data_IF_476090938942
#
_entry.id   IF_476090938942
#
_cell.length_a   1.000
_cell.length_b   1.000
_cell.length_c   1.000
_cell.angle_alpha   90.00
_cell.angle_beta   90.00
_cell.angle_gamma   90.00
#
_symmetry.space_group_name_H-M   'P 1'
#
loop_
_entity.id
_entity.type
_entity.pdbx_description
1 polymer ?
#
# COMPACT_ATOMS: atom_id res chain seq x y z
N UNK A 1 27.79 21.01 -24.96
CA UNK A 1 28.12 20.06 -23.89
C UNK A 1 26.84 19.74 -23.23
N UNK A 2 25.56 19.00 -23.46
CA UNK A 2 24.56 19.24 -22.64
C UNK A 2 25.00 18.53 -21.40
N UNK A 3 24.87 19.59 -20.05
CA UNK A 3 25.12 18.85 -19.05
C UNK A 3 23.95 18.15 -18.83
N UNK A 4 24.29 17.28 -17.99
CA UNK A 4 23.76 15.90 -17.63
C UNK A 4 22.80 16.46 -16.12
N UNK A 5 21.81 17.35 -16.44
CA UNK A 5 20.69 17.46 -15.33
C UNK A 5 20.92 16.69 -14.21
N UNK A 6 21.36 16.71 -12.55
CA UNK A 6 20.78 15.87 -11.93
C UNK A 6 19.61 15.30 -11.44
N UNK A 7 19.07 13.41 -11.38
CA UNK A 7 18.00 13.62 -11.80
C UNK A 7 17.11 14.02 -10.44
N UNK A 8 15.85 14.49 -10.55
CA UNK A 8 15.18 14.93 -9.66
C UNK A 8 14.52 13.95 -8.92
N UNK A 9 14.29 13.39 -7.86
CA UNK A 9 13.34 12.43 -7.14
C UNK A 9 12.08 13.18 -6.01
N UNK A 10 10.94 12.68 -6.16
CA UNK A 10 10.40 13.03 -4.72
C UNK A 10 9.46 11.57 -4.46
N UNK A 11 9.94 11.81 -3.54
CA UNK A 11 8.75 10.35 -2.41
C UNK A 11 8.13 10.82 -1.64
N UNK A 12 7.07 10.06 -1.65
CA UNK A 12 5.59 9.92 -0.72
C UNK A 12 5.62 8.79 0.06
N UNK A 13 6.61 7.73 -0.57
CA UNK A 13 5.91 6.51 0.66
C UNK A 13 7.02 6.40 1.49
N UNK A 14 6.83 6.39 2.75
CA UNK A 14 7.24 6.84 4.35
C UNK A 14 6.95 8.25 4.58
N UNK A 15 7.34 8.69 3.62
CA UNK A 15 7.11 10.47 4.32
C UNK A 15 7.76 11.61 2.86
N UNK A 16 7.63 12.56 2.89
CA UNK A 16 7.96 13.46 1.79
C UNK A 16 9.18 13.93 2.28
N UNK A 17 9.73 13.55 0.76
CA UNK A 17 11.43 14.38 0.40
C UNK A 17 11.68 14.39 -1.22
N UNK A 18 12.09 15.91 -1.17
CA UNK A 18 12.57 16.10 -2.69
C UNK A 18 13.96 15.92 -2.47
N UNK A 19 14.33 15.22 -3.42
CA UNK A 19 16.26 15.53 -4.07
C UNK A 19 16.13 15.61 -5.50
N UNK A 20 17.74 16.68 -5.73
CA UNK A 20 18.20 16.72 -6.49
C UNK A 20 19.89 15.85 -6.66
N UNK A 21 19.71 14.88 -7.71
CA UNK A 21 21.26 13.33 -7.24
C UNK A 21 21.19 12.72 -5.97
N UNK A 22 21.66 13.23 -4.82
CA UNK A 22 21.92 12.56 -3.65
C UNK A 22 21.78 13.78 -2.64
N UNK A 23 21.06 14.59 -2.84
CA UNK A 23 21.29 15.92 -2.09
C UNK A 23 19.50 16.52 -1.96
N UNK A 24 19.17 16.10 -0.39
CA UNK A 24 18.19 16.58 -0.33
C UNK A 24 17.63 17.76 -0.38
N UNK A 25 16.51 18.51 -1.11
CA UNK A 25 16.46 20.08 -1.43
C UNK A 25 14.99 20.50 -0.18
N UNK A 26 15.33 21.23 0.94
CA UNK A 26 14.62 21.60 2.25
C UNK A 26 13.37 22.30 1.57
N UNK A 27 12.19 21.61 1.52
CA UNK A 27 10.83 22.77 0.66
C UNK A 27 9.84 23.00 2.22
N UNK A 28 8.89 23.70 2.02
CA UNK A 28 8.14 24.56 2.77
C UNK A 28 6.86 23.76 2.84
N UNK A 29 6.07 23.59 3.53
CA UNK A 29 4.74 22.66 3.94
C UNK A 29 3.76 23.55 2.81
N UNK A 30 3.62 24.31 2.64
CA UNK A 30 2.87 24.74 1.53
C UNK A 30 3.42 24.49 -0.09
N UNK A 31 4.57 24.39 -0.55
CA UNK A 31 5.18 23.44 -1.99
C UNK A 31 4.60 22.24 -1.77
N UNK A 32 5.17 21.69 -0.32
CA UNK A 32 5.38 19.77 -0.33
C UNK A 32 3.82 19.74 -0.69
N UNK A 33 2.44 19.96 -0.04
CA UNK A 33 1.79 19.76 0.14
C UNK A 33 0.98 20.01 -1.83
N UNK A 34 1.32 21.16 -2.66
CA UNK A 34 1.15 21.23 -4.16
C UNK A 34 2.09 20.20 -4.61
N UNK A 35 3.17 19.93 -4.25
CA UNK A 35 4.19 18.19 -5.02
C UNK A 35 3.51 17.66 -4.99
N UNK A 36 3.10 16.88 -3.89
CA UNK A 36 2.20 15.82 -3.51
C UNK A 36 1.15 15.57 -4.11
N UNK A 37 0.54 16.62 -4.02
CA UNK A 37 -1.24 16.80 -4.97
C UNK A 37 -0.63 16.51 -6.15
N UNK A 38 0.04 17.23 -6.70
CA UNK A 38 0.17 16.98 -8.21
C UNK A 38 0.63 16.02 -8.66
N UNK A 39 1.55 15.18 -7.69
CA UNK A 39 2.20 13.95 -8.11
C UNK A 39 0.89 12.76 -8.29
N UNK A 40 0.12 12.69 -7.45
CA UNK A 40 -0.77 11.77 -6.60
C UNK A 40 -1.75 12.15 -8.02
N UNK A 41 -2.47 13.21 -8.49
CA UNK A 41 -2.64 13.77 -9.74
C UNK A 41 -2.79 13.07 -11.37
N UNK A 42 -1.14 12.80 -11.01
CA UNK A 42 -0.33 12.59 -12.16
C UNK A 42 -0.96 12.63 -13.55
N UNK A 43 -1.31 13.77 -13.83
CA UNK A 43 -2.00 14.69 -14.86
C UNK A 43 -1.91 15.90 -14.94
N UNK A 44 -2.19 16.77 -16.20
CA UNK A 44 -2.25 18.49 -15.86
C UNK A 44 -3.85 18.68 -15.51
N UNK A 45 -4.04 19.59 -14.31
CA UNK A 45 -4.76 19.86 -13.52
C UNK A 45 -4.96 21.56 -13.88
N UNK A 46 -6.63 21.65 -14.00
CA UNK A 46 -7.05 23.77 -14.20
C UNK A 46 -6.26 24.06 -12.29
N UNK A 47 -5.93 25.38 -12.46
CA UNK A 47 -5.26 26.19 -11.91
C UNK A 47 -6.51 26.42 -10.36
N UNK A 48 -7.76 26.28 -10.76
CA UNK A 48 -8.85 26.51 -10.06
C UNK A 48 -9.35 25.47 -9.19
N UNK A 49 -9.23 24.16 -9.97
CA UNK A 49 -9.47 22.92 -9.31
C UNK A 49 -8.33 22.70 -7.92
N UNK A 50 -6.84 22.94 -8.93
CA UNK A 50 -5.91 22.62 -7.52
C UNK A 50 -6.02 23.68 -6.68
N UNK A 51 -6.32 24.77 -6.48
CA UNK A 51 -7.02 25.80 -5.40
C UNK A 51 -7.38 25.15 -4.72
N UNK A 52 -9.07 24.99 -5.00
CA UNK A 52 -9.91 24.56 -4.43
C UNK A 52 -9.73 22.85 -3.55
N UNK A 53 -8.94 21.99 -4.24
CA UNK A 53 -8.16 20.96 -3.91
C UNK A 53 -7.93 21.67 -2.18
N UNK A 54 -6.54 21.76 -3.03
CA UNK A 54 -5.60 22.36 -1.53
C UNK A 54 -5.89 23.23 -0.37
N UNK A 55 -7.12 23.83 -0.40
CA UNK A 55 -7.75 24.89 0.50
C UNK A 55 -9.34 25.19 0.28
N UNK A 56 -9.79 24.25 0.53
CA UNK A 56 -11.07 23.77 0.65
C UNK A 56 -12.05 24.83 1.50
N UNK A 57 -11.58 25.12 2.56
CA UNK A 57 -12.17 25.86 3.82
C UNK A 57 -12.43 27.22 3.73
N UNK A 58 -11.67 27.95 2.39
CA UNK A 58 -11.49 29.31 2.11
C UNK A 58 -12.19 29.68 0.76
N UNK A 59 -12.69 30.95 0.22
CA UNK A 59 -13.33 31.20 -0.34
C UNK A 59 -12.54 31.20 -1.62
N UNK A 60 -12.82 30.96 -3.06
CA UNK A 60 -12.01 30.86 -4.34
C UNK A 60 -11.35 31.96 -4.37
N UNK A 61 -11.18 33.13 -4.45
CA UNK A 61 -10.30 34.02 -4.29
C UNK A 61 -9.47 34.00 -3.40
N UNK A 62 -9.58 33.14 -2.27
CA UNK A 62 -8.08 33.02 -1.19
C UNK A 62 -7.50 32.25 -1.67
N UNK A 63 -7.71 30.53 -1.78
CA UNK A 63 -7.21 29.86 -2.71
C UNK A 63 -6.54 30.21 -3.95
N UNK A 64 -7.06 30.80 -4.47
CA UNK A 64 -6.42 31.52 -5.98
C UNK A 64 -5.02 32.36 -5.24
N UNK A 65 -4.94 32.75 -4.33
CA UNK A 65 -3.76 33.37 -3.73
C UNK A 65 -2.80 33.14 -3.05
N UNK A 66 -2.97 32.12 -2.40
CA UNK A 66 -2.60 31.10 -1.70
C UNK A 66 -1.65 30.20 -2.84
N UNK A 67 -2.23 29.96 -4.07
CA UNK A 67 -2.04 28.50 -5.23
C UNK A 67 -1.02 29.94 -5.38
N UNK A 68 -0.97 31.07 -6.34
CA UNK A 68 0.25 31.92 -6.71
C UNK A 68 1.06 31.99 -5.94
N UNK A 69 0.78 32.19 -4.68
CA UNK A 69 1.64 32.52 -3.60
C UNK A 69 2.89 31.07 -3.21
N UNK A 70 2.01 30.16 -3.34
CA UNK A 70 3.10 28.99 -3.58
C UNK A 70 3.86 28.27 -4.56
N UNK A 71 3.10 29.11 -6.04
CA UNK A 71 3.77 28.81 -7.54
C UNK A 71 5.03 29.65 -7.54
N UNK A 72 4.86 30.76 -6.64
CA UNK A 72 5.52 31.64 -6.93
C UNK A 72 7.13 31.16 -5.59
N UNK A 73 6.97 30.84 -4.59
CA UNK A 73 8.19 30.00 -3.88
C UNK A 73 8.54 28.98 -4.51
N UNK A 74 7.63 28.21 -5.30
CA UNK A 74 8.15 26.56 -6.21
C UNK A 74 9.02 27.47 -7.03
N UNK A 75 8.81 28.80 -7.74
CA UNK A 75 9.62 28.97 -8.69
C UNK A 75 10.83 29.37 -8.29
N UNK A 76 10.90 29.67 -6.91
CA UNK A 76 12.87 30.71 -6.70
C UNK A 76 13.40 28.99 -5.81
N UNK A 77 12.78 27.69 -5.98
CA UNK A 77 13.96 26.80 -5.27
C UNK A 77 14.88 26.07 -6.07
N UNK A 78 14.85 26.68 -7.79
CA UNK A 78 16.24 26.89 -8.39
C UNK A 78 16.05 25.42 -9.33
N UNK A 79 14.68 24.84 -9.16
CA UNK A 79 14.62 23.41 -9.73
C UNK A 79 13.34 23.53 -10.62
N UNK A 80 13.03 22.88 -11.74
CA UNK A 80 11.93 22.75 -12.61
C UNK A 80 10.63 21.80 -12.29
N UNK A 81 10.29 21.94 -11.16
CA UNK A 81 9.50 21.17 -10.56
C UNK A 81 8.04 21.20 -10.60
N UNK A 82 7.67 21.96 -11.35
CA UNK A 82 6.09 22.38 -11.46
C UNK A 82 6.26 22.94 -12.96
N UNK A 83 5.32 22.25 -14.11
CA UNK A 83 5.33 22.80 -15.12
C UNK A 83 3.77 23.82 -15.41
N UNK A 84 3.96 24.81 -15.74
CA UNK A 84 2.90 25.95 -15.16
C UNK A 84 2.24 26.36 -16.70
N UNK A 85 1.28 26.46 -16.73
CA UNK A 85 0.80 27.11 -18.50
C UNK A 85 -0.23 28.17 -17.29
N UNK A 86 -0.76 28.72 -18.35
CA UNK A 86 -2.15 29.81 -18.01
C UNK A 86 -2.76 29.57 -17.69
N UNK A 87 -3.43 27.99 -18.26
CA UNK A 87 -4.80 27.34 -17.52
C UNK A 87 -4.42 26.13 -16.39
N UNK A 88 -3.90 25.50 -16.34
CA UNK A 88 -2.84 24.18 -16.21
C UNK A 88 -1.75 24.31 -15.61
N UNK A 89 -1.62 23.00 -14.36
CA UNK A 89 -0.05 22.76 -13.45
C UNK A 89 -0.55 21.49 -13.80
N UNK A 90 0.93 20.87 -13.48
CA UNK A 90 1.29 19.57 -13.85
C UNK A 90 2.57 19.33 -13.09
N UNK A 91 3.36 18.54 -12.16
CA UNK A 91 4.40 17.98 -12.01
C UNK A 91 5.31 17.89 -12.81
N UNK A 92 6.67 18.65 -12.93
CA UNK A 92 7.31 18.65 -14.31
C UNK A 92 7.55 16.85 -14.37
N UNK A 93 7.49 16.45 -16.04
CA UNK A 93 7.48 15.29 -16.04
C UNK A 93 8.85 14.53 -15.91
N UNK A 94 10.19 14.66 -15.49
CA UNK A 94 11.21 14.54 -15.35
C UNK A 94 11.29 14.06 -13.92
N UNK A 95 10.58 14.19 -13.04
CA UNK A 95 10.72 13.80 -11.99
C UNK A 95 10.41 12.36 -11.46
N UNK A 96 11.09 11.81 -10.95
CA UNK A 96 10.45 10.27 -10.65
C UNK A 96 9.92 10.50 -9.18
N UNK A 97 8.57 10.02 -9.04
CA UNK A 97 7.55 10.00 -8.06
C UNK A 97 7.47 8.27 -7.50
N UNK A 98 8.38 7.86 -6.23
CA UNK A 98 8.11 6.29 -6.16
C UNK A 98 7.13 5.79 -5.94
N UNK A 99 5.62 7.00 -5.63
CA UNK A 99 4.47 6.53 -5.76
C UNK A 99 4.18 5.81 -7.39
N UNK A 100 4.49 6.50 -8.50
CA UNK A 100 3.90 5.90 -9.37
C UNK A 100 4.47 4.52 -10.04
N UNK A 101 5.72 4.44 -9.06
CA UNK A 101 6.22 3.14 -9.29
C UNK A 101 5.88 2.29 -8.88
N UNK A 102 5.46 2.65 -7.11
CA UNK A 102 4.71 1.65 -6.58
C UNK A 102 3.21 1.25 -7.09
N UNK A 103 2.38 2.35 -7.75
CA UNK A 103 1.30 1.88 -8.25
C UNK A 103 1.33 1.07 -9.44
N UNK A 104 2.20 1.28 -10.68
CA UNK A 104 2.94 1.08 -11.53
C UNK A 104 3.17 -1.03 -11.47
N UNK A 105 3.87 -1.20 -10.40
CA UNK A 105 3.71 -2.31 -9.85
C UNK A 105 2.71 -3.33 -9.48
N UNK A 106 2.05 -2.55 -8.70
CA UNK A 106 1.03 -3.14 -8.23
C UNK A 106 -0.35 -3.68 -9.29
N UNK A 107 -0.54 -3.32 -10.24
CA UNK A 107 -1.03 -2.86 -11.50
C UNK A 107 -0.80 -4.20 -12.04
N UNK A 108 0.93 -4.40 -12.37
CA UNK A 108 1.24 -5.32 -13.02
C UNK A 108 0.91 -6.39 -12.32
N UNK A 109 0.72 -6.59 -10.96
CA UNK A 109 0.68 -7.47 -9.81
C UNK A 109 -0.49 -8.51 -10.42
N UNK A 110 -1.34 -7.14 -10.47
CA UNK A 110 -2.70 -7.67 -10.47
C UNK A 110 -3.36 -8.06 -11.93
N UNK A 111 -2.65 -7.49 -13.20
CA UNK A 111 -3.02 -8.12 -14.41
C UNK A 111 -2.45 -9.41 -14.62
N UNK A 112 -3.53 -10.18 -14.26
CA UNK A 112 -3.73 -11.89 -14.89
C UNK A 112 -3.03 -12.10 -15.94
N UNK A 113 -2.83 -11.12 -16.87
CA UNK A 113 -2.63 -11.12 -18.84
C UNK A 113 -1.57 -11.78 -18.64
N UNK A 114 -0.07 -10.95 -18.03
CA UNK A 114 0.74 -10.17 -18.12
C UNK A 114 2.28 -11.51 -16.90
N UNK A 115 2.95 -11.58 -17.42
CA UNK A 115 4.19 -12.29 -16.68
C UNK A 115 4.68 -11.11 -15.97
N UNK A 116 4.96 -11.86 -14.72
CA UNK A 116 5.33 -10.66 -13.46
C UNK A 116 6.55 -11.18 -12.53
N UNK A 117 7.14 -12.47 -13.29
CA UNK A 117 8.04 -12.89 -12.24
C UNK A 117 9.53 -12.07 -11.99
N UNK A 118 9.66 -11.50 -13.36
CA UNK A 118 10.89 -10.10 -13.00
C UNK A 118 10.77 -8.93 -11.97
N UNK A 119 9.52 -8.98 -11.51
CA UNK A 119 8.80 -7.99 -10.35
C UNK A 119 8.37 -8.83 -8.79
N UNK A 120 8.80 -10.20 -9.19
CA UNK A 120 8.59 -11.12 -8.05
C UNK A 120 9.90 -10.93 -6.95
N UNK A 121 9.96 -9.69 -6.25
CA UNK A 121 11.22 -9.68 -5.17
C UNK A 121 10.97 -8.64 -4.29
N UNK A 122 11.98 -8.96 -3.00
CA UNK A 122 12.12 -8.07 -2.16
C UNK A 122 11.80 -6.42 -2.53
N UNK A 123 12.49 -6.15 -3.65
CA UNK A 123 12.38 -4.72 -3.50
C UNK A 123 10.85 -4.34 -3.89
N UNK A 124 9.97 -5.36 -4.88
CA UNK A 124 8.64 -4.95 -5.00
C UNK A 124 7.58 -5.02 -3.35
N UNK A 125 8.37 -6.06 -2.72
CA UNK A 125 7.71 -6.01 -1.68
C UNK A 125 7.68 -4.70 -0.54
N UNK A 126 8.81 -4.40 -0.61
CA UNK A 126 10.03 -3.05 0.15
C UNK A 126 8.87 -2.04 -0.21
N UNK A 127 8.72 -1.86 -1.71
CA UNK A 127 8.01 -0.63 -1.85
C UNK A 127 6.19 -0.79 -2.11
N UNK A 128 5.84 -1.76 -1.60
CA UNK A 128 4.01 -1.93 -1.82
C UNK A 128 3.45 -2.37 0.00
N UNK A 129 4.50 -2.38 0.52
CA UNK A 129 4.71 -2.73 2.33
C UNK A 129 4.15 -0.94 2.96
N UNK A 130 5.06 0.08 1.59
CA UNK A 130 5.14 1.21 2.57
C UNK A 130 3.57 1.99 2.20
N UNK A 131 3.87 3.15 3.51
CA UNK A 131 2.39 3.93 3.73
C UNK A 131 2.81 4.71 2.93
N UNK A 132 1.59 5.49 2.22
CA UNK A 132 1.80 6.76 1.83
C UNK A 132 1.75 7.79 2.77
N UNK A 133 2.93 8.74 3.08
CA UNK A 133 2.45 9.91 3.69
C UNK A 133 1.63 9.99 5.17
N UNK A 134 2.17 8.66 5.65
CA UNK A 134 1.33 8.25 6.86
C UNK A 134 1.26 9.57 8.41
N UNK A 135 2.51 10.36 8.10
CA UNK A 135 2.63 11.40 9.27
C UNK A 135 1.68 12.93 8.61
N UNK A 136 1.35 12.80 7.75
CA UNK A 136 0.24 14.13 7.03
C UNK A 136 -0.99 13.82 7.80
N UNK A 137 -1.25 15.43 7.81
CA UNK A 137 -2.67 15.78 8.58
C UNK A 137 -3.59 14.81 7.46
N UNK A 138 -5.14 14.24 8.00
CA UNK A 138 -6.22 13.59 7.46
C UNK A 138 -7.12 15.13 6.90
N UNK A 139 -6.43 15.65 5.48
CA UNK A 139 -7.50 16.28 5.27
C UNK A 139 -8.20 15.78 4.00
N UNK A 140 -9.12 16.17 3.02
CA UNK A 140 -10.37 15.66 2.55
C UNK A 140 -9.40 14.72 1.26
N UNK A 141 -8.95 15.63 0.60
CA UNK A 141 -8.14 14.95 -0.61
C UNK A 141 -7.26 13.79 -0.29
N UNK A 142 -6.35 14.19 0.62
CA UNK A 142 -5.17 13.30 1.14
C UNK A 142 -5.88 11.97 1.62
N UNK A 143 -7.12 12.19 2.26
CA UNK A 143 -7.42 10.78 3.15
C UNK A 143 -7.98 9.77 1.98
N UNK A 144 -8.64 10.61 0.80
CA UNK A 144 -8.88 9.59 -0.82
C UNK A 144 -7.62 8.51 -0.81
N UNK A 145 -6.86 9.71 -1.24
CA UNK A 145 -5.77 9.01 -2.08
C UNK A 145 -4.88 7.65 -1.12
N UNK A 146 -4.88 8.05 -0.19
CA UNK A 146 -4.23 6.85 1.22
C UNK A 146 -4.47 5.86 1.02
N UNK A 147 -6.30 6.07 1.30
CA UNK A 147 -7.66 5.13 1.26
C UNK A 147 -7.09 4.32 -0.18
N UNK A 148 -7.50 4.67 -1.48
CA UNK A 148 -7.36 4.49 -2.97
C UNK A 148 -6.01 3.60 -2.87
N UNK A 149 -4.72 4.59 -2.48
CA UNK A 149 -3.36 3.69 -2.67
C UNK A 149 -3.25 2.03 -1.35
N UNK A 150 -4.26 2.60 -0.78
CA UNK A 150 -4.00 1.71 0.62
C UNK A 150 -4.95 -0.02 0.47
N UNK A 151 -5.78 0.05 -0.75
CA UNK A 151 -6.96 -0.70 -1.19
C UNK A 151 -5.40 -1.41 -2.47
N UNK A 152 -5.51 -0.76 -3.32
CA UNK A 152 -4.68 -0.66 -4.56
C UNK A 152 -3.50 -1.62 -3.89
N UNK A 153 -2.64 -1.48 -2.97
CA UNK A 153 -1.51 -2.15 -2.36
C UNK A 153 -1.58 -3.36 -1.74
N UNK A 154 -2.85 -3.68 -1.05
CA UNK A 154 -3.32 -4.79 -0.19
C UNK A 154 -3.85 -5.81 -1.11
N UNK A 155 -4.73 -5.65 -2.21
CA UNK A 155 -4.81 -6.38 -3.46
C UNK A 155 -3.96 -6.82 -3.99
N UNK A 156 -2.22 -6.46 -4.35
CA UNK A 156 -1.41 -6.15 -5.06
C UNK A 156 -0.13 -7.32 -4.16
N UNK A 157 -0.43 -6.95 -2.75
CA UNK A 157 0.58 -7.65 -1.66
C UNK A 157 -0.45 -9.20 -1.65
N UNK A 158 -1.65 -9.46 -1.71
CA UNK A 158 -2.34 -10.67 -1.93
C UNK A 158 -2.04 -11.27 -3.29
N UNK A 159 -1.63 -10.77 -4.09
CA UNK A 159 -1.63 -11.61 -5.77
C UNK A 159 -0.09 -11.90 -5.55
N UNK A 160 0.36 -10.82 -5.06
CA UNK A 160 2.06 -11.13 -5.12
C UNK A 160 2.37 -12.93 -3.99
N UNK A 161 1.76 -13.07 -2.98
CA UNK A 161 1.49 -14.21 -2.18
C UNK A 161 0.81 -15.20 -3.12
N UNK A 162 -0.10 -14.59 -4.16
CA UNK A 162 -0.60 -16.13 -4.46
C UNK A 162 0.10 -16.69 -5.79
N UNK A 163 1.19 -15.58 -6.63
CA UNK A 163 1.71 -15.88 -7.72
C UNK A 163 3.23 -16.56 -6.95
N UNK A 164 3.44 -16.18 -5.61
CA UNK A 164 5.17 -16.66 -5.59
C UNK A 164 4.58 -17.83 -4.61
N UNK A 165 3.40 -18.34 -4.32
CA UNK A 165 2.86 -19.70 -3.80
C UNK A 165 2.99 -20.65 -5.23
N UNK A 166 1.92 -20.19 -6.28
CA UNK A 166 2.15 -20.91 -7.32
C UNK A 166 3.52 -20.99 -7.90
N UNK A 167 4.64 -20.42 -7.32
CA UNK A 167 6.10 -20.51 -8.40
C UNK A 167 6.70 -21.23 -7.26
N UNK A 168 6.16 -21.88 -6.41
CA UNK A 168 6.68 -22.25 -5.05
C UNK A 168 7.77 -21.73 -4.34
N UNK A 169 8.20 -20.43 -4.37
CA UNK A 169 8.55 -19.49 -3.70
C UNK A 169 8.75 -19.33 -2.16
N UNK A 170 8.24 -20.33 -0.83
CA UNK A 170 7.37 -20.26 0.15
C UNK A 170 7.82 -19.18 0.98
N UNK A 171 9.03 -18.98 1.08
CA UNK A 171 9.67 -17.88 2.28
C UNK A 171 9.43 -16.50 1.56
N UNK A 172 9.02 -16.23 0.38
CA UNK A 172 8.90 -14.80 -0.42
C UNK A 172 7.22 -14.77 0.03
N UNK A 173 6.45 -15.75 -0.49
CA UNK A 173 5.38 -15.81 -0.22
C UNK A 173 4.50 -15.17 1.20
N UNK A 174 5.32 -16.12 2.49
CA UNK A 174 5.11 -15.77 3.31
C UNK A 174 5.17 -14.41 4.06
N UNK A 175 6.18 -14.20 3.45
CA UNK A 175 6.60 -12.90 3.35
C UNK A 175 5.91 -11.53 3.06
N UNK A 176 5.26 -12.07 1.48
CA UNK A 176 4.07 -11.19 1.02
C UNK A 176 3.05 -10.86 1.67
N UNK A 177 2.36 -12.13 2.54
CA UNK A 177 1.09 -12.41 2.68
C UNK A 177 1.46 -11.87 4.15
N UNK A 178 2.01 -11.82 5.38
CA UNK A 178 2.98 -11.35 6.47
C UNK A 178 2.59 -9.71 6.32
N UNK A 179 2.93 -8.75 5.02
CA UNK A 179 3.31 -7.77 4.84
C UNK A 179 1.46 -7.15 4.65
N UNK A 180 0.79 -8.44 3.80
CA UNK A 180 -0.62 -7.63 3.77
C UNK A 180 -1.72 -8.03 5.08
N UNK A 181 -1.20 -8.92 5.95
CA UNK A 181 -2.02 -8.85 7.38
C UNK A 181 -1.67 -8.03 7.92
N UNK A 182 0.07 -7.02 8.21
CA UNK A 182 0.45 -6.30 8.85
C UNK A 182 -0.55 -4.97 8.24
N UNK A 183 -0.54 -4.96 7.00
CA UNK A 183 -1.45 -3.74 6.78
C UNK A 183 -2.83 -4.03 6.74
N UNK A 184 -3.53 -4.94 7.39
CA UNK A 184 -5.11 -4.31 7.05
C UNK A 184 -5.23 -5.99 7.96
N UNK A 185 -5.47 -6.02 9.34
CA UNK A 185 -5.28 -7.38 10.21
C UNK A 185 -6.71 -7.57 10.13
N UNK A 186 -8.14 -6.88 9.94
CA UNK A 186 -9.27 -7.08 9.72
C UNK A 186 -9.73 -7.78 8.17
N UNK A 187 -8.50 -7.98 7.47
CA UNK A 187 -8.68 -8.29 5.88
C UNK A 187 -8.91 -9.51 5.58
N UNK A 188 -9.97 -10.74 5.96
CA UNK A 188 -9.60 -11.96 5.82
C UNK A 188 -9.34 -12.34 4.40
N UNK A 189 -9.07 -11.76 3.48
CA UNK A 189 -8.53 -12.16 2.21
C UNK A 189 -6.82 -12.43 2.58
N UNK A 190 -6.14 -11.55 3.35
CA UNK A 190 -5.10 -11.38 3.16
C UNK A 190 -4.48 -12.87 4.41
N UNK A 191 -5.62 -12.96 5.43
CA UNK A 191 -5.21 -14.27 5.88
C UNK A 191 -5.19 -15.57 5.04
N UNK A 192 -6.37 -15.54 4.15
CA UNK A 192 -6.82 -16.70 3.22
C UNK A 192 -5.31 -16.94 2.24
N UNK A 193 -4.73 -15.80 1.89
CA UNK A 193 -3.64 -16.23 0.94
C UNK A 193 -2.35 -16.61 1.84
N UNK A 194 -1.73 -16.11 3.11
CA UNK A 194 -0.93 -16.80 4.03
C UNK A 194 -1.37 -17.94 4.38
N UNK A 195 -2.65 -18.60 4.65
CA UNK A 195 -3.11 -19.66 5.15
C UNK A 195 -2.86 -20.61 4.01
N UNK A 196 -2.78 -20.46 2.40
CA UNK A 196 -2.55 -21.36 1.39
C UNK A 196 -1.09 -21.11 1.37
N UNK A 197 -0.51 -20.10 0.99
CA UNK A 197 0.80 -20.46 1.03
C UNK A 197 1.76 -21.32 2.16
N UNK A 198 1.36 -21.15 3.78
CA UNK A 198 2.21 -21.93 4.33
C UNK A 198 1.38 -23.89 4.02
N UNK A 199 0.14 -23.73 4.09
CA UNK A 199 -0.49 -24.76 3.47
C UNK A 199 0.41 -25.51 2.32
N UNK A 200 0.88 -24.91 0.91
CA UNK A 200 1.31 -25.09 -0.10
C UNK A 200 3.15 -25.55 0.72
N UNK A 201 3.78 -24.68 1.64
CA UNK A 201 4.74 -25.08 1.53
C UNK A 201 4.86 -26.30 3.23
N UNK A 202 4.04 -27.16 3.45
CA UNK A 202 3.96 -28.30 4.03
C UNK A 202 3.55 -27.48 5.86
N UNK A 203 3.85 -26.25 5.59
CA UNK A 203 4.16 -25.57 7.22
C UNK A 203 2.28 -25.77 8.15
N UNK A 204 1.78 -27.16 7.92
CA UNK A 204 0.15 -27.40 8.47
C UNK A 204 0.27 -26.41 9.73
N UNK A 205 0.59 -26.60 10.90
CA UNK A 205 1.04 -25.81 11.99
C UNK A 205 0.91 -24.34 11.98
N UNK A 206 1.32 -23.88 10.97
CA UNK A 206 1.96 -22.10 11.07
C UNK A 206 0.50 -22.02 10.16
N UNK A 207 -0.37 -22.05 9.36
CA UNK A 207 -1.72 -21.62 8.58
C UNK A 207 -2.07 -22.43 9.59
N UNK A 208 -2.82 -23.18 10.92
CA UNK A 208 -3.65 -23.43 11.69
C UNK A 208 -3.91 -21.89 12.82
N UNK A 209 -2.33 -21.56 13.03
CA UNK A 209 -2.05 -20.60 13.95
C UNK A 209 -2.37 -19.32 13.16
N UNK A 210 -2.09 -19.39 12.06
CA UNK A 210 -2.67 -18.09 11.03
C UNK A 210 -4.29 -17.57 11.21
N UNK A 211 -4.86 -19.07 10.95
CA UNK A 211 -6.21 -19.05 11.02
C UNK A 211 -6.69 -18.78 12.48
N UNK A 212 -6.43 -19.14 13.22
CA UNK A 212 -6.88 -18.72 14.65
C UNK A 212 -6.47 -17.78 15.00
N UNK A 213 -5.17 -16.61 14.58
CA UNK A 213 -5.18 -15.29 14.66
C UNK A 213 -6.19 -14.70 14.02
N UNK A 214 -6.64 -15.10 13.05
CA UNK A 214 -7.77 -14.27 12.22
C UNK A 214 -8.92 -14.25 12.69
N UNK A 215 -9.27 -15.58 13.18
CA UNK A 215 -10.68 -16.10 14.11
C UNK A 215 -10.77 -14.77 15.51
N UNK A 216 -9.97 -14.64 16.00
CA UNK A 216 -9.49 -14.08 16.88
C UNK A 216 -9.81 -12.54 16.92
N UNK A 217 -8.69 -12.22 15.76
CA UNK A 217 -8.78 -10.49 15.56
C UNK A 217 -10.45 -10.27 15.19
N UNK A 218 -11.29 -11.39 13.90
CA UNK A 218 -12.56 -10.86 13.51
C UNK A 218 -13.69 -10.39 15.00
N UNK A 219 -13.09 -11.44 15.57
CA UNK A 219 -14.37 -11.99 16.57
C UNK A 219 -14.04 -11.13 17.53
N UNK A 220 -12.86 -10.42 18.13
CA UNK A 220 -12.78 -9.23 19.33
C UNK A 220 -13.17 -8.26 18.49
N UNK A 221 -12.58 -7.71 17.21
CA UNK A 221 -12.66 -6.05 17.13
C UNK A 221 -14.39 -5.89 15.81
N UNK A 222 -14.72 -7.42 15.45
CA UNK A 222 -16.20 -7.24 14.68
C UNK A 222 -17.30 -8.20 15.00
N UNK A 223 -16.82 -8.69 16.41
CA UNK A 223 -18.03 -10.12 16.92
C UNK A 223 -18.53 -11.25 15.29
N UNK A 224 -17.47 -11.09 14.54
CA UNK A 224 -17.78 -11.86 13.64
C UNK A 224 -16.84 -13.76 13.70
N UNK A 225 -17.19 -14.31 13.05
CA UNK A 225 -16.65 -15.47 12.81
C UNK A 225 -15.43 -15.94 11.43
N UNK A 226 -14.99 -16.03 10.79
CA UNK A 226 -14.03 -16.69 9.35
C UNK A 226 -15.05 -17.02 8.92
N UNK A 227 -15.42 -16.31 7.40
CA UNK A 227 -16.11 -17.16 6.33
C UNK A 227 -15.89 -18.27 6.14
N UNK A 228 -16.84 -19.14 5.51
CA UNK A 228 -16.53 -20.54 4.92
C UNK A 228 -15.37 -20.99 4.07
N UNK A 229 -15.15 -20.17 2.81
CA UNK A 229 -13.86 -20.24 2.38
C UNK A 229 -12.64 -20.02 2.98
N UNK A 230 -12.29 -19.65 4.07
CA UNK A 230 -11.16 -19.77 4.96
C UNK A 230 -11.36 -20.92 6.23
N UNK A 231 -12.62 -21.30 6.71
CA UNK A 231 -12.81 -22.51 7.52
C UNK A 231 -12.23 -23.51 6.94
N UNK A 232 -12.67 -23.77 5.64
CA UNK A 232 -12.29 -24.75 4.82
C UNK A 232 -11.25 -24.85 3.92
N UNK A 233 -9.68 -24.13 4.67
CA UNK A 233 -8.83 -24.57 4.14
C UNK A 233 -7.68 -25.22 5.33
N UNK A 234 -8.43 -24.75 6.67
CA UNK A 234 -7.82 -25.66 7.56
C UNK A 234 -8.83 -26.57 8.38
N UNK A 235 -8.86 -27.79 8.69
CA UNK A 235 -9.61 -28.40 9.46
C UNK A 235 -9.61 -28.64 10.74
N UNK A 236 -10.92 -27.92 11.11
CA UNK A 236 -11.09 -27.83 12.31
C UNK A 236 -11.09 -29.35 13.19
N UNK A 237 -9.53 -29.76 13.74
CA UNK A 237 -9.79 -30.38 15.05
C UNK A 237 -10.60 -30.51 15.93
N UNK A 238 -12.05 -30.49 15.86
CA UNK A 238 -12.61 -30.99 17.41
C UNK A 238 -11.51 -31.66 17.94
N UNK A 239 -10.58 -30.94 18.73
CA UNK A 239 -10.41 -31.76 20.22
C UNK A 239 -11.07 -30.80 21.08
N UNK A 240 -12.31 -31.29 21.47
CA UNK A 240 -13.27 -30.86 22.80
C UNK A 240 -12.88 -31.78 23.74
N UNK A 241 -12.46 -31.38 25.04
CA UNK A 241 -12.09 -32.73 26.21
C UNK A 241 -13.18 -34.03 26.74
N UNK A 242 -13.41 -34.39 25.34
CA UNK A 242 -14.50 -35.76 25.94
C UNK A 242 -13.97 -36.96 24.87
N UNK A 243 -12.66 -37.11 25.08
CA UNK A 243 -12.24 -38.33 24.75
C UNK A 243 -12.96 -39.14 26.08
N UNK A 244 -13.72 -39.75 26.41
CA UNK A 244 -14.27 -41.08 27.00
C UNK A 244 -13.99 -42.10 26.48
N UNK A 245 -12.58 -42.63 26.67
CA UNK A 245 -11.96 -43.89 26.87
C UNK A 245 -12.50 -44.72 27.48
N UNK A 246 -13.45 -45.61 26.74
CA UNK A 246 -14.02 -46.98 27.00
C UNK A 246 -13.29 -47.58 28.13
N UNK A 247 -13.94 -47.80 28.89
CA UNK A 247 -13.35 -48.60 30.93
C UNK A 247 -13.91 -49.87 30.25
N UNK A 248 -12.52 -50.41 29.91
CA UNK A 248 -12.47 -51.49 29.61
C UNK A 248 -12.94 -52.65 30.84
N UNK A 249 -14.04 -53.03 31.57
CA UNK A 249 -14.07 -54.01 32.11
C UNK A 249 -13.51 -55.02 32.40
N UNK A 250 -12.88 -55.54 33.85
CA UNK A 250 -12.21 -57.05 33.56
C UNK A 250 -13.33 -58.17 33.75
N UNK A 251 -13.45 -59.02 32.74
CA UNK A 251 -14.26 -60.45 33.22
C UNK A 251 -13.63 -60.90 34.59
N UNK A 252 -14.57 -61.44 35.25
CA UNK A 252 -14.00 -62.61 36.36
C UNK A 252 -13.89 -62.19 37.31
N UNK A 253 -14.81 -62.39 38.48
CA UNK A 253 -15.22 -63.83 39.03
C UNK A 253 -16.56 -63.94 39.53
#
# INVERSE_FOLDING_TARGET
MSGKSDPITLRLLKGFALAVGHTSVPVCSSIQRLLAFLALQDMPRSRTYVAGSLWPDVTAARANANLRSSLWRAARMGHPVIDVTARELALSRHIAVDLHEAVALARRLLDGSRPCDDILGMRTLEILSADLLPEWPENDWMRIEQEQYHQLRLYALEAMTERLTSAKRFGEAVAAGLSAVCTEPLRESAHRVLVKAHLAAGNRAAALRQYEQCRRVLREELGLEPSPSLRALVPVTHDGPDGRRPRLQPSGA
#
